data_IF_854456252336
#
_entry.id   IF_854456252336
#
_cell.length_a   1.000
_cell.length_b   1.000
_cell.length_c   1.000
_cell.angle_alpha   90.00
_cell.angle_beta   90.00
_cell.angle_gamma   90.00
#
_symmetry.space_group_name_H-M   'P 1'
#
loop_
_entity.id
_entity.type
_entity.pdbx_description
1 polymer ?
#
# COMPACT_ATOMS: atom_id res chain seq x y z
N UNK A 1 -4.49 1.70 12.87
CA UNK A 1 -4.81 1.67 14.70
C UNK A 1 -5.60 2.86 14.91
N UNK A 2 -5.99 3.95 13.97
CA UNK A 2 -6.64 4.88 14.11
C UNK A 2 -8.31 4.63 14.01
N UNK A 3 -8.79 4.06 12.99
CA UNK A 3 -10.04 3.66 12.50
C UNK A 3 -9.95 2.53 13.48
N UNK A 4 -9.53 1.59 13.42
CA UNK A 4 -10.04 0.41 14.62
C UNK A 4 -10.53 1.20 16.41
N UNK A 5 -9.65 1.92 16.60
CA UNK A 5 -10.02 3.31 17.55
C UNK A 5 -11.43 3.93 17.31
N UNK A 6 -11.33 4.72 16.26
CA UNK A 6 -12.60 5.19 16.15
C UNK A 6 -13.64 4.12 16.58
N UNK A 7 -13.57 3.10 15.96
CA UNK A 7 -14.52 2.18 15.94
C UNK A 7 -14.85 1.49 17.26
N UNK A 8 -14.59 1.82 18.16
CA UNK A 8 -14.43 1.42 19.43
C UNK A 8 -13.81 0.36 20.29
N UNK A 9 -12.00 -0.14 19.08
CA UNK A 9 -11.40 -1.25 19.35
C UNK A 9 -10.19 -0.46 21.18
N UNK A 10 -10.62 -1.15 21.71
CA UNK A 10 -10.25 -0.30 23.27
C UNK A 10 -9.12 -1.80 23.84
N UNK A 11 -9.08 -2.79 23.68
CA UNK A 11 -8.23 -4.15 23.94
C UNK A 11 -7.43 -4.69 23.63
N UNK A 12 -5.68 -5.09 23.50
CA UNK A 12 -5.12 -6.16 23.40
C UNK A 12 -4.61 -5.16 22.35
N UNK A 13 -3.77 -6.07 21.44
CA UNK A 13 -2.42 -5.32 20.79
C UNK A 13 -3.14 -5.88 19.28
N UNK A 14 -4.17 -6.71 18.29
CA UNK A 14 -3.74 -6.96 17.42
C UNK A 14 -3.69 -5.67 16.12
N UNK A 15 -4.39 -4.34 16.35
CA UNK A 15 -4.22 -3.31 16.13
C UNK A 15 -2.93 -2.80 15.34
N UNK A 16 -1.93 -2.96 16.61
CA UNK A 16 -0.48 -3.32 16.07
C UNK A 16 -0.02 -4.36 15.47
N UNK A 17 -0.55 -5.37 15.48
CA UNK A 17 0.20 -6.32 14.10
C UNK A 17 -0.19 -5.93 12.98
N UNK A 18 -2.08 -5.75 13.36
CA UNK A 18 -2.52 -5.38 11.61
C UNK A 18 -1.59 -3.98 11.06
N UNK A 19 -1.43 -3.34 11.74
CA UNK A 19 -0.84 -2.34 11.58
C UNK A 19 0.92 -2.43 10.49
N UNK A 20 1.28 -3.16 11.22
CA UNK A 20 2.57 -4.16 10.91
C UNK A 20 2.79 -4.59 9.48
N UNK A 21 1.26 -5.52 9.29
CA UNK A 21 1.10 -6.01 8.45
C UNK A 21 1.32 -5.12 7.28
N UNK A 22 0.56 -4.01 7.44
CA UNK A 22 0.52 -2.84 6.24
C UNK A 22 1.24 -2.61 6.06
N UNK A 23 2.40 -1.83 6.75
CA UNK A 23 3.61 -1.39 6.56
C UNK A 23 4.60 -2.11 6.44
N UNK A 24 4.47 -3.50 6.51
CA UNK A 24 5.32 -4.96 5.81
C UNK A 24 5.05 -4.69 4.09
N UNK A 25 3.57 -5.04 3.83
CA UNK A 25 3.27 -4.92 2.81
C UNK A 25 3.66 -3.24 1.82
N UNK A 26 3.97 -1.89 2.64
CA UNK A 26 4.00 -1.05 2.02
C UNK A 26 5.74 -1.06 1.98
N UNK A 27 6.34 -1.95 2.75
CA UNK A 27 7.82 -1.76 3.04
C UNK A 27 8.34 -2.34 2.05
N UNK A 28 7.75 -3.55 1.22
CA UNK A 28 8.20 -4.45 0.22
C UNK A 28 7.51 -4.15 -1.05
N UNK A 29 6.69 -3.47 -1.11
CA UNK A 29 6.54 -2.83 -2.55
C UNK A 29 7.24 -1.68 -2.51
N UNK A 30 7.46 -0.78 -2.03
CA UNK A 30 9.01 0.05 -1.88
C UNK A 30 9.96 -0.28 -2.45
N UNK A 31 10.49 -1.52 -1.62
CA UNK A 31 11.80 -2.03 -2.23
C UNK A 31 12.05 -2.98 -3.49
N UNK A 32 10.78 -3.14 -3.96
CA UNK A 32 10.09 -4.02 -5.40
C UNK A 32 10.07 -2.30 -6.60
N UNK A 33 9.97 -1.75 -6.13
CA UNK A 33 9.52 -0.57 -6.99
C UNK A 33 10.83 0.56 -7.53
N UNK A 34 12.03 0.29 -6.11
CA UNK A 34 13.10 1.05 -6.45
C UNK A 34 14.20 0.26 -7.48
N UNK A 35 14.06 -0.97 -7.20
CA UNK A 35 14.20 -1.80 -7.94
C UNK A 35 13.86 -1.86 -9.70
N UNK A 36 12.35 -1.86 -9.97
CA UNK A 36 12.08 -1.68 -11.49
C UNK A 36 11.94 -0.48 -11.55
N UNK A 37 12.22 1.02 -10.89
CA UNK A 37 12.70 2.33 -11.26
C UNK A 37 13.68 2.83 -11.27
N UNK A 38 14.88 1.69 -11.11
CA UNK A 38 16.38 1.89 -10.79
C UNK A 38 16.25 3.21 -9.82
N UNK A 39 15.33 3.39 -8.69
CA UNK A 39 15.55 4.73 -7.88
C UNK A 39 16.90 4.51 -7.30
N UNK A 40 17.52 5.48 -6.60
CA UNK A 40 18.76 5.55 -5.92
C UNK A 40 18.64 6.10 -4.56
N UNK A 41 17.35 6.92 -4.34
CA UNK A 41 17.19 8.07 -3.45
C UNK A 41 15.73 7.98 -3.40
N UNK A 42 15.54 7.79 -2.01
CA UNK A 42 14.06 7.39 -0.97
C UNK A 42 14.56 8.48 -0.51
N UNK A 43 13.50 9.67 0.07
CA UNK A 43 13.26 10.67 1.19
C UNK A 43 14.53 10.60 1.52
N UNK A 44 15.47 11.43 0.94
CA UNK A 44 16.57 11.85 0.98
C UNK A 44 17.64 10.67 1.68
N UNK A 45 17.49 9.75 1.90
CA UNK A 45 18.38 8.35 2.08
C UNK A 45 18.77 7.06 0.52
N UNK A 46 19.90 6.86 0.42
CA UNK A 46 20.47 5.82 -0.36
C UNK A 46 19.23 4.55 0.07
N UNK A 47 18.77 4.03 -1.72
CA UNK A 47 18.07 2.82 -1.50
C UNK A 47 18.30 1.77 -1.38
N UNK A 48 17.95 0.61 -0.97
CA UNK A 48 18.04 -0.71 -0.64
C UNK A 48 19.26 -1.61 -2.02
N UNK A 49 18.80 -1.62 -2.93
CA UNK A 49 19.27 -1.90 -4.27
C UNK A 49 20.13 -1.30 -4.83
N UNK A 50 20.64 0.42 -3.96
CA UNK A 50 21.77 1.50 -4.41
C UNK A 50 22.73 0.81 -3.27
N UNK A 51 22.48 0.37 -1.64
CA UNK A 51 23.62 0.42 -0.87
C UNK A 51 24.01 -1.20 -1.12
N UNK A 52 23.09 -2.15 -1.39
CA UNK A 52 23.46 -3.29 -1.51
C UNK A 52 23.32 -4.13 -2.85
N UNK A 53 22.45 -4.60 -3.58
CA UNK A 53 22.33 -4.82 -4.87
C UNK A 53 20.74 -5.35 -5.33
N UNK A 54 20.21 -5.44 -6.29
CA UNK A 54 18.76 -5.65 -7.17
C UNK A 54 18.25 -6.75 -6.47
N UNK A 55 19.38 -7.95 -6.19
CA UNK A 55 18.69 -9.32 -5.72
C UNK A 55 18.57 -9.08 -4.11
N UNK A 56 19.23 -8.65 -3.43
CA UNK A 56 18.74 -8.55 -2.36
C UNK A 56 17.80 -7.65 -1.82
N UNK A 57 17.30 -6.24 -2.64
CA UNK A 57 16.08 -5.68 -2.14
C UNK A 57 14.57 -6.88 -2.73
N UNK A 58 15.05 -7.41 -3.88
CA UNK A 58 13.76 -8.30 -3.79
C UNK A 58 13.59 -9.40 -3.03
N UNK A 59 15.07 -9.81 -2.93
CA UNK A 59 14.71 -11.35 -1.84
C UNK A 59 14.29 -10.41 -0.28
N UNK A 60 14.61 -9.44 0.11
CA UNK A 60 14.28 -8.25 1.46
C UNK A 60 12.71 -7.88 1.13
N UNK A 61 12.03 -7.82 0.06
CA UNK A 61 10.71 -7.41 -0.09
C UNK A 61 9.89 -8.76 -0.20
N UNK A 62 10.15 -10.08 -0.92
CA UNK A 62 9.60 -11.09 -0.69
C UNK A 62 9.59 -11.72 0.58
N UNK A 63 10.70 -11.20 1.76
CA UNK A 63 10.63 -11.95 3.29
C UNK A 63 9.56 -11.29 3.66
N UNK A 64 9.58 -10.04 3.53
CA UNK A 64 8.76 -8.67 4.09
C UNK A 64 7.23 -9.31 3.93
N UNK A 65 6.77 -9.72 2.68
CA UNK A 65 5.44 -10.43 2.48
C UNK A 65 5.37 -11.29 2.76
N UNK A 66 6.39 -12.90 2.34
CA UNK A 66 6.16 -14.07 3.48
C UNK A 66 5.77 -13.91 4.97
N UNK A 67 6.40 -12.76 5.73
CA UNK A 67 6.56 -12.39 6.92
C UNK A 67 4.97 -11.73 7.19
N UNK A 68 4.57 -10.67 6.52
CA UNK A 68 2.78 -10.42 6.70
C UNK A 68 1.76 -11.63 6.71
N UNK A 69 2.14 -12.79 5.31
CA UNK A 69 1.34 -13.49 5.16
C UNK A 69 1.20 -14.73 6.86
N UNK A 70 2.64 -14.91 7.31
CA UNK A 70 2.75 -15.51 8.70
C UNK A 70 1.27 -14.98 9.67
N UNK A 71 2.06 -13.23 9.91
CA UNK A 71 1.34 -12.66 10.56
C UNK A 71 -0.49 -12.54 10.50
N UNK A 72 -0.87 -12.92 9.13
CA UNK A 72 -2.53 -12.33 8.99
C UNK A 72 -2.57 -14.04 9.57
N UNK A 73 -1.72 -15.02 9.29
CA UNK A 73 -2.68 -16.41 9.52
C UNK A 73 -2.55 -16.57 10.96
N UNK A 74 -1.52 -15.91 11.79
CA UNK A 74 -1.23 -15.94 13.03
C UNK A 74 -2.70 -15.07 13.91
N UNK A 75 -3.11 -14.17 13.12
CA UNK A 75 -4.05 -13.42 13.58
C UNK A 75 -5.81 -13.75 13.33
N UNK A 76 -5.67 -14.93 12.28
CA UNK A 76 -6.84 -15.74 12.23
C UNK A 76 -8.13 -15.62 11.76
N UNK A 77 -8.16 -14.43 11.25
CA UNK A 77 -9.27 -13.54 10.68
C UNK A 77 -9.62 -14.04 9.49
N UNK A 78 -10.23 -14.32 8.78
CA UNK A 78 -10.37 -14.76 7.84
C UNK A 78 -10.84 -13.48 6.37
N UNK A 79 -11.53 -12.40 6.99
CA UNK A 79 -11.77 -11.28 6.55
C UNK A 79 -11.00 -10.09 6.22
N UNK A 80 -9.33 -10.38 7.33
CA UNK A 80 -8.62 -9.59 7.34
C UNK A 80 -7.54 -9.91 6.79
N UNK A 81 -7.70 -11.44 6.04
CA UNK A 81 -6.65 -12.13 5.26
C UNK A 81 -6.91 -12.19 3.95
N UNK A 82 -8.31 -12.01 3.43
CA UNK A 82 -8.88 -11.86 2.43
C UNK A 82 -8.96 -10.76 1.95
N UNK A 83 -9.05 -9.65 2.65
CA UNK A 83 -8.59 -8.06 2.03
C UNK A 83 -7.40 -7.65 1.85
N UNK A 84 -6.15 -8.33 2.92
CA UNK A 84 -5.34 -7.79 2.62
C UNK A 84 -4.39 -8.82 1.67
N UNK A 85 -4.63 -9.60 1.31
CA UNK A 85 -4.08 -10.67 0.47
C UNK A 85 -4.81 -10.00 -1.21
N UNK A 86 -6.18 -10.01 -1.30
CA UNK A 86 -6.33 -9.04 -2.39
C UNK A 86 -6.01 -7.97 -2.41
N UNK A 87 -5.67 -7.00 -1.69
CA UNK A 87 -4.87 -5.49 -1.44
C UNK A 87 -3.56 -6.01 -1.77
N UNK A 88 -2.64 -6.94 -1.67
CA UNK A 88 -1.55 -7.34 -2.42
C UNK A 88 -1.27 -7.33 -3.71
N UNK A 89 -2.64 -7.95 -4.09
CA UNK A 89 -2.66 -8.65 -5.69
C UNK A 89 -2.86 -7.51 -6.35
N UNK A 90 -3.80 -6.85 -6.02
CA UNK A 90 -4.48 -5.91 -6.96
C UNK A 90 -2.90 -4.77 -7.07
N UNK A 91 -2.36 -4.41 -5.86
CA UNK A 91 -0.84 -3.34 -6.12
C UNK A 91 0.18 -4.29 -6.74
N UNK A 92 0.26 -5.04 -7.16
CA UNK A 92 0.99 -6.11 -8.26
C UNK A 92 0.19 -5.92 -9.93
N UNK A 93 -1.15 -5.76 -9.63
CA UNK A 93 -1.70 -5.62 -10.92
C UNK A 93 -1.24 -4.28 -11.53
N UNK A 94 -1.36 -2.92 -10.43
CA UNK A 94 -1.19 -2.01 -10.79
C UNK A 94 0.07 -1.31 -11.33
N UNK A 95 1.21 -1.84 -10.49
CA UNK A 95 2.21 -1.93 -10.99
C UNK A 95 2.67 -2.51 -12.41
N UNK A 96 1.98 -3.93 -12.76
CA UNK A 96 2.40 -4.24 -13.73
C UNK A 96 1.55 -3.38 -14.93
N UNK A 97 0.28 -2.94 -14.68
CA UNK A 97 -0.31 -1.94 -15.87
C UNK A 97 0.01 -0.83 -15.68
N UNK A 98 1.50 -0.09 -15.01
CA UNK A 98 1.94 1.10 -14.97
C UNK A 98 3.38 0.95 -15.83
N UNK A 99 3.69 -0.22 -15.93
CA UNK A 99 4.40 -0.99 -16.63
C UNK A 99 4.39 -1.22 -17.92
N UNK A 100 3.00 -1.24 -18.48
CA UNK A 100 2.04 -1.41 -19.77
C UNK A 100 2.24 0.18 -20.72
N UNK A 101 1.99 1.30 -19.42
CA UNK A 101 1.99 2.39 -20.30
C UNK A 101 2.70 3.06 -19.85
N UNK A 102 4.16 2.85 -19.36
CA UNK A 102 5.61 3.16 -19.34
C UNK A 102 5.85 4.30 -20.82
N UNK A 103 5.87 5.16 -20.62
CA UNK A 103 6.69 6.06 -21.69
C UNK A 103 5.41 6.79 -22.53
N UNK A 104 4.22 6.39 -22.70
CA UNK A 104 3.14 6.38 -23.23
C UNK A 104 2.69 8.55 -22.84
N UNK A 105 3.08 9.64 -23.76
CA UNK A 105 2.83 10.64 -23.37
C UNK A 105 1.28 11.19 -23.52
N UNK A 106 0.25 10.66 -23.96
CA UNK A 106 -1.36 10.79 -24.44
C UNK A 106 -2.12 9.63 -22.98
N UNK A 107 -1.42 9.08 -22.29
CA UNK A 107 -2.46 8.31 -21.43
C UNK A 107 -3.56 9.00 -20.92
N UNK A 108 -4.61 8.32 -20.79
CA UNK A 108 -5.98 8.89 -20.78
C UNK A 108 -5.98 8.88 -19.33
N UNK A 109 -6.45 9.90 -18.89
CA UNK A 109 -7.14 10.22 -17.12
C UNK A 109 -7.37 8.66 -16.56
N UNK A 110 -8.37 8.63 -17.05
CA UNK A 110 -8.85 7.03 -16.70
C UNK A 110 -7.81 6.08 -16.13
N UNK A 111 -6.82 5.95 -17.24
CA UNK A 111 -6.02 4.97 -17.20
C UNK A 111 -5.39 5.28 -16.22
N UNK A 112 -4.74 6.34 -15.87
CA UNK A 112 -4.34 7.24 -14.76
C UNK A 112 -4.47 6.77 -13.50
N UNK A 113 -5.90 7.29 -13.33
CA UNK A 113 -6.42 6.85 -12.09
C UNK A 113 -7.02 5.39 -11.43
N UNK A 114 -6.54 4.61 -12.45
CA UNK A 114 -6.95 3.08 -12.83
C UNK A 114 -5.92 2.85 -11.88
N UNK A 115 -4.26 3.20 -12.58
CA UNK A 115 -2.51 3.06 -11.74
C UNK A 115 -3.03 3.37 -10.35
N UNK A 116 -3.37 4.90 -10.39
CA UNK A 116 -2.79 5.28 -8.34
C UNK A 116 -3.84 5.07 -7.57
N UNK A 117 -5.07 4.33 -8.19
CA UNK A 117 -6.03 3.74 -7.27
C UNK A 117 -5.42 2.31 -6.89
N UNK A 118 -4.94 1.67 -8.09
CA UNK A 118 -4.72 0.41 -7.81
C UNK A 118 -3.36 0.26 -6.69
N UNK A 119 -2.42 0.74 -7.63
CA UNK A 119 -1.47 1.31 -6.43
C UNK A 119 -1.14 1.72 -5.46
N UNK A 120 -1.53 2.63 -5.36
CA UNK A 120 -1.18 3.64 -3.97
C UNK A 120 -3.06 3.64 -3.51
N UNK A 121 -4.05 3.55 -3.32
CA UNK A 121 -5.38 3.76 -3.06
C UNK A 121 -5.98 2.71 -2.35
N UNK A 122 -5.47 1.70 -2.80
CA UNK A 122 -6.07 0.57 -2.07
C UNK A 122 -5.35 -0.06 -1.07
N UNK A 123 -4.10 0.08 -0.81
CA UNK A 123 -3.57 -0.13 0.33
C UNK A 123 -4.16 1.02 1.79
N UNK A 124 -4.07 2.41 1.49
CA UNK A 124 -5.11 2.90 2.22
C UNK A 124 -6.69 2.94 2.45
N UNK A 125 -7.03 1.95 1.83
CA UNK A 125 -8.24 2.10 1.28
C UNK A 125 -8.25 0.27 2.51
N UNK A 126 -7.86 -0.46 2.72
CA UNK A 126 -7.37 -1.64 3.09
C UNK A 126 -7.10 -0.80 4.67
N UNK A 127 -5.79 -0.41 4.79
CA UNK A 127 -5.77 0.42 6.44
C UNK A 127 -6.49 0.71 7.28
N UNK A 128 -7.78 1.44 6.53
CA UNK A 128 -8.97 1.98 7.26
C UNK A 128 -9.68 0.81 7.48
N UNK A 129 -10.21 -0.38 6.39
CA UNK A 129 -11.50 -1.00 6.67
C UNK A 129 -10.66 -2.60 7.34
N UNK A 130 -9.12 -2.21 7.74
CA UNK A 130 -8.84 -3.61 8.65
C UNK A 130 -9.09 -3.21 10.15
N UNK A 131 -8.82 -1.75 10.40
CA UNK A 131 -9.80 -1.24 11.70
C UNK A 131 -10.97 -1.57 11.94
N UNK A 132 -11.61 -1.23 11.22
CA UNK A 132 -13.40 -1.60 11.43
C UNK A 132 -13.52 -3.34 11.45
N UNK A 133 -12.93 -3.76 10.59
CA UNK A 133 -13.19 -5.75 10.41
C UNK A 133 -12.21 -5.52 12.35
N UNK A 134 -11.55 -5.40 12.77
CA UNK A 134 -11.23 -5.80 13.68
C UNK A 134 -11.85 -5.60 14.95
N UNK A 135 -12.29 -3.91 14.98
CA UNK A 135 -13.37 -3.34 16.13
C UNK A 135 -14.81 -4.31 16.07
N UNK A 136 -15.28 -5.37 14.78
CA UNK A 136 -16.52 -5.66 14.75
C UNK A 136 -17.43 -5.24 14.52
N UNK A 137 -17.02 -3.86 13.56
CA UNK A 137 -17.67 -2.87 13.28
C UNK A 137 -18.88 -3.56 11.81
N UNK A 138 -20.04 -2.50 12.09
CA UNK A 138 -21.10 -3.05 11.06
C UNK A 138 -20.52 -2.83 9.81
N UNK A 139 -21.10 -3.33 8.62
CA UNK A 139 -20.68 -3.49 7.24
C UNK A 139 -20.53 -2.19 6.24
N UNK A 140 -21.68 -1.05 7.12
CA UNK A 140 -22.23 -0.13 6.56
C UNK A 140 -20.58 0.98 6.93
N UNK A 141 -19.77 0.37 8.42
CA UNK A 141 -18.85 1.39 8.77
C UNK A 141 -17.92 0.91 8.28
N UNK A 142 -17.36 0.10 7.85
CA UNK A 142 -16.03 -0.76 7.24
C UNK A 142 -16.29 -0.35 5.83
N UNK A 143 -17.51 -0.03 5.03
CA UNK A 143 -17.48 0.50 3.62
C UNK A 143 -16.97 1.91 3.74
N UNK A 144 -17.53 2.68 4.34
CA UNK A 144 -17.04 4.22 4.92
C UNK A 144 -15.79 4.09 5.29
N UNK A 145 -15.23 3.40 6.13
CA UNK A 145 -13.67 3.61 6.19
C UNK A 145 -13.18 3.58 4.73
N UNK A 146 -13.22 1.92 4.14
CA UNK A 146 -12.51 1.79 2.96
C UNK A 146 -12.67 3.05 2.34
N UNK A 147 -13.79 3.50 1.79
CA UNK A 147 -14.41 4.59 1.01
C UNK A 147 -13.52 5.95 1.29
N UNK A 148 -13.05 6.37 2.67
CA UNK A 148 -12.62 7.24 3.27
C UNK A 148 -11.30 6.75 3.17
N UNK A 149 -10.26 5.94 3.31
CA UNK A 149 -9.15 5.37 2.75
C UNK A 149 -9.06 5.56 1.50
N UNK A 150 -9.98 5.02 0.87
CA UNK A 150 -9.46 5.10 -1.10
C UNK A 150 -9.36 6.84 -1.15
N UNK A 151 -10.21 7.27 -0.77
CA UNK A 151 -10.48 9.09 -1.56
C UNK A 151 -9.36 9.81 -0.83
N UNK A 152 -8.22 9.18 0.41
CA UNK A 152 -7.19 9.56 1.11
C UNK A 152 -5.95 9.33 0.42
N UNK A 153 -6.09 7.80 0.16
CA UNK A 153 -4.50 7.10 -1.18
C UNK A 153 -4.97 8.04 -2.51
N UNK A 154 -5.70 8.38 -3.14
CA UNK A 154 -6.12 9.20 -4.53
C UNK A 154 -5.57 10.63 -4.05
N UNK A 155 -6.20 11.22 -3.35
CA UNK A 155 -5.75 12.70 -3.12
C UNK A 155 -4.66 12.68 -2.90
N UNK A 156 -3.92 12.00 -1.66
CA UNK A 156 -2.36 11.68 -1.49
C UNK A 156 -1.35 11.43 -2.92
N UNK A 157 -1.59 10.71 -4.13
CA UNK A 157 -0.65 10.23 -4.61
C UNK A 157 -0.75 11.46 -6.00
N UNK A 158 -2.42 11.90 -6.09
CA UNK A 158 -2.23 12.93 -6.78
C UNK A 158 -1.31 14.42 -6.12
N UNK A 159 -1.12 14.74 -5.18
CA UNK A 159 -0.63 15.88 -4.38
C UNK A 159 0.51 15.29 -4.09
N UNK A 160 1.27 13.64 -4.53
CA UNK A 160 2.50 13.96 -4.38
C UNK A 160 2.82 13.96 -6.20
N UNK A 161 2.35 13.24 -6.93
CA UNK A 161 2.81 13.20 -8.65
C UNK A 161 2.97 15.16 -8.72
N UNK A 162 1.74 15.95 -8.80
CA UNK A 162 1.69 17.02 -8.62
C UNK A 162 3.16 18.36 -8.18
N UNK A 163 3.42 17.97 -6.87
CA UNK A 163 4.59 18.23 -6.32
C UNK A 163 6.13 17.77 -7.53
N UNK A 164 6.34 16.78 -7.64
CA UNK A 164 7.38 16.28 -8.45
C UNK A 164 7.19 16.66 -9.69
N UNK A 165 6.09 17.13 -10.67
CA UNK A 165 6.19 17.65 -11.65
C UNK A 165 6.33 19.52 -11.42
N UNK A 166 5.71 20.08 -10.24
CA UNK A 166 6.04 21.55 -9.86
C UNK A 166 7.98 21.54 -9.70
N UNK A 167 8.54 20.89 -9.18
CA UNK A 167 9.99 20.47 -8.69
C UNK A 167 10.88 20.27 -10.34
N UNK A 168 10.40 20.00 -10.78
CA UNK A 168 10.85 20.06 -13.04
C UNK A 168 11.12 21.44 -13.14
N UNK A 169 10.61 22.35 -12.88
CA UNK A 169 10.83 23.87 -12.79
C UNK A 169 12.22 24.58 -12.35
N UNK A 170 12.14 23.54 -10.96
CA UNK A 170 13.24 24.68 -10.20
C UNK A 170 14.62 24.38 -10.62
#
# INVERSE_FOLDING_TARGET
>A
MGSAKLCGYSKGSRDINLAACVELIHSATLMHDDVIDEGTVRRGKETLNKVWDNHSSVLIGDYLLSRCFEMMVEDGNLEVLKLLSSTSSKIAQGEVLQLQHKGEVDMLEETYLKIISAKTAELFAAATKVGAILSGAENKEKDALEFYGRNLGLTFQIADDTLDLSLIHI
#
